data_IF_287197843123
#
_entry.id   IF_287197843123
#
_cell.length_a   1.000
_cell.length_b   1.000
_cell.length_c   1.000
_cell.angle_alpha   90.00
_cell.angle_beta   90.00
_cell.angle_gamma   90.00
#
_symmetry.space_group_name_H-M   'P 1'
#
loop_
_entity.id
_entity.type
_entity.pdbx_description
1 polymer ?
#
# COMPACT_ATOMS: atom_id res chain seq x y z
N UNK A 1 -2.03 -2.80 21.11
CA UNK A 1 -1.27 -4.26 21.01
C UNK A 1 -2.53 -5.15 21.31
N UNK A 2 -3.32 -4.89 22.06
CA UNK A 2 -4.22 -5.90 22.99
C UNK A 2 -5.77 -6.50 21.55
N UNK A 3 -6.02 -5.93 20.35
CA UNK A 3 -6.73 -6.18 19.21
C UNK A 3 -6.10 -6.68 18.21
N UNK A 4 -4.76 -6.84 18.09
CA UNK A 4 -4.34 -6.93 16.45
C UNK A 4 -3.71 -8.42 17.19
N UNK A 5 -3.62 -8.78 18.48
CA UNK A 5 -3.78 -10.62 18.74
C UNK A 5 -5.01 -11.28 18.17
N UNK A 6 -6.36 -10.64 17.93
CA UNK A 6 -7.43 -11.39 17.45
C UNK A 6 -7.57 -10.75 16.10
N UNK A 7 -6.05 -10.06 15.17
CA UNK A 7 -7.01 -9.80 13.81
C UNK A 7 -6.21 -11.11 13.04
N UNK A 8 -7.30 -11.12 11.74
CA UNK A 8 -6.11 -12.15 10.75
C UNK A 8 -4.62 -11.52 10.37
N UNK A 9 -4.77 -10.28 10.74
CA UNK A 9 -3.08 -10.20 10.24
C UNK A 9 -2.47 -9.96 10.97
N UNK A 10 -2.48 -10.94 12.44
CA UNK A 10 -1.71 -10.88 13.58
C UNK A 10 -0.06 -10.93 13.50
N UNK A 11 -0.05 -12.24 12.83
CA UNK A 11 1.23 -12.75 12.16
C UNK A 11 2.29 -12.23 11.50
N UNK A 12 1.40 -10.68 10.87
CA UNK A 12 2.28 -9.68 10.19
C UNK A 12 2.66 -8.63 10.76
N UNK A 13 2.52 -8.34 11.98
CA UNK A 13 2.63 -7.59 12.66
C UNK A 13 2.93 -8.07 14.54
N UNK A 14 3.47 -9.51 14.71
CA UNK A 14 4.27 -10.19 15.88
C UNK A 14 5.58 -9.60 16.14
N UNK A 15 6.47 -9.05 14.82
CA UNK A 15 7.90 -8.48 15.34
C UNK A 15 7.84 -6.98 14.95
N UNK A 16 6.49 -6.07 15.39
CA UNK A 16 6.79 -4.89 15.09
C UNK A 16 6.36 -3.97 16.88
N UNK A 17 7.04 -3.13 16.74
CA UNK A 17 7.46 -2.66 17.81
C UNK A 17 7.00 -1.40 17.95
N UNK A 18 6.73 -0.68 17.03
CA UNK A 18 6.60 0.83 16.40
C UNK A 18 5.31 1.19 17.38
N UNK A 19 5.47 2.55 18.14
CA UNK A 19 4.43 3.34 19.08
C UNK A 19 3.12 4.23 18.21
N UNK A 20 2.52 3.94 18.47
CA UNK A 20 1.45 4.50 17.39
C UNK A 20 0.74 5.72 18.40
N UNK A 21 0.87 7.04 17.73
CA UNK A 21 0.22 8.32 18.29
C UNK A 21 -1.11 8.52 18.13
N UNK A 22 -2.13 8.64 18.34
CA UNK A 22 -3.45 8.84 18.25
C UNK A 22 -3.94 9.87 17.29
N UNK A 23 -3.20 11.01 18.15
CA UNK A 23 -4.04 12.59 17.21
C UNK A 23 -3.38 12.88 15.62
N UNK A 24 -2.70 12.09 14.91
CA UNK A 24 -2.49 12.15 13.67
C UNK A 24 -3.77 12.27 12.79
N UNK A 25 -3.62 13.93 11.94
CA UNK A 25 -4.60 13.86 10.80
C UNK A 25 -5.47 13.17 9.98
N UNK A 26 -4.10 12.05 9.62
CA UNK A 26 -5.43 11.15 8.51
C UNK A 26 -5.80 10.11 9.40
N UNK A 27 -5.44 9.34 10.89
CA UNK A 27 -6.17 8.96 11.92
C UNK A 27 -7.69 8.93 12.11
N UNK A 28 -7.70 10.38 12.63
CA UNK A 28 -8.63 11.40 12.99
C UNK A 28 -9.54 11.32 11.73
N UNK A 29 -9.39 11.75 10.19
CA UNK A 29 -10.01 11.32 9.05
C UNK A 29 -10.70 10.04 8.88
N UNK A 30 -9.96 8.86 9.18
CA UNK A 30 -10.57 7.80 9.14
C UNK A 30 -11.95 7.53 10.34
N UNK A 31 -11.79 7.54 11.97
CA UNK A 31 -12.51 7.85 12.98
C UNK A 31 -13.68 8.73 12.70
N UNK A 32 -13.39 9.96 11.63
CA UNK A 32 -14.54 11.06 11.48
C UNK A 32 -15.50 9.73 10.42
N UNK A 33 -14.41 9.59 9.71
CA UNK A 33 -15.62 9.07 8.65
C UNK A 33 -16.41 7.62 9.18
N UNK A 34 -16.14 6.85 10.19
CA UNK A 34 -16.67 5.71 11.21
C UNK A 34 -17.84 6.50 11.89
N UNK A 35 -17.59 7.34 12.15
CA UNK A 35 -18.82 7.80 13.03
C UNK A 35 -19.14 9.14 12.18
N UNK A 36 -19.56 9.17 11.14
CA UNK A 36 -20.30 9.65 9.88
C UNK A 36 -19.78 11.65 10.46
N UNK A 37 -18.47 12.21 10.89
CA UNK A 37 -18.28 13.24 11.73
C UNK A 37 -17.59 14.22 10.24
N UNK A 38 -18.79 14.75 9.24
CA UNK A 38 -18.20 15.23 8.07
C UNK A 38 -17.58 16.41 8.32
N UNK A 39 -18.19 16.73 9.26
CA UNK A 39 -17.39 18.62 9.48
C UNK A 39 -16.10 18.67 10.29
N UNK A 40 -15.86 17.54 11.19
CA UNK A 40 -14.53 17.21 11.65
C UNK A 40 -13.01 16.78 10.52
N UNK A 41 -14.32 16.06 9.55
CA UNK A 41 -12.86 15.06 8.62
C UNK A 41 -12.52 16.72 7.52
N UNK A 42 -13.77 17.39 7.06
CA UNK A 42 -13.31 18.51 6.23
C UNK A 42 -12.53 20.02 6.81
N UNK A 43 -12.57 19.87 8.09
CA UNK A 43 -11.80 20.57 9.36
C UNK A 43 -9.92 19.93 9.06
N UNK A 44 -9.57 19.02 8.58
CA UNK A 44 -8.46 18.44 8.55
C UNK A 44 -7.85 18.25 7.38
N UNK A 45 -8.67 19.37 6.18
CA UNK A 45 -8.30 19.95 4.97
C UNK A 45 -8.53 21.48 4.90
N UNK A 46 -7.47 21.98 4.00
CA UNK A 46 -7.37 23.63 3.72
C UNK A 46 -8.03 23.56 2.40
N UNK A 47 -8.91 24.37 2.15
CA UNK A 47 -9.60 24.90 1.23
C UNK A 47 -8.85 26.16 0.14
N UNK A 48 -7.52 26.10 0.20
CA UNK A 48 -6.61 26.90 -0.83
C UNK A 48 -6.23 26.43 -2.08
N UNK A 49 -6.80 26.88 -3.05
CA UNK A 49 -6.37 26.74 -4.62
C UNK A 49 -4.82 27.59 -4.13
N UNK A 50 -3.54 26.99 -3.95
CA UNK A 50 -2.67 27.24 -4.34
C UNK A 50 -1.78 27.13 -5.61
N UNK A 51 -1.65 27.53 -6.80
CA UNK A 51 -0.96 27.58 -8.19
C UNK A 51 -2.03 26.22 -9.03
N UNK A 52 -3.22 26.21 -8.59
CA UNK A 52 -3.73 25.52 -9.53
C UNK A 52 -3.86 23.88 -8.76
N UNK A 53 -3.20 23.52 -8.12
CA UNK A 53 -3.50 22.30 -7.37
C UNK A 53 -5.07 22.79 -6.43
N UNK A 54 -5.83 21.50 -6.35
CA UNK A 54 -7.03 21.18 -6.12
C UNK A 54 -6.58 20.57 -4.56
N UNK A 55 -5.95 20.73 -3.57
CA UNK A 55 -6.10 20.59 -2.45
C UNK A 55 -7.00 20.01 -1.43
N UNK A 56 -7.15 19.00 -0.90
CA UNK A 56 -8.22 18.03 -0.35
C UNK A 56 -8.58 16.97 -1.37
N UNK A 57 -7.58 16.02 -1.60
CA UNK A 57 -8.15 14.60 -2.48
C UNK A 57 -8.34 13.69 -1.01
N UNK A 58 -9.03 12.78 -1.54
CA UNK A 58 -8.99 11.50 -1.12
C UNK A 58 -9.30 10.45 -2.20
N UNK A 59 -8.13 9.55 -2.12
CA UNK A 59 -8.45 8.51 -3.29
C UNK A 59 -8.63 6.97 -2.29
N UNK A 60 -9.43 6.24 -3.33
CA UNK A 60 -9.48 4.99 -2.63
C UNK A 60 -9.67 3.95 -3.21
N UNK A 61 -10.00 3.13 -3.42
CA UNK A 61 -9.41 1.33 -3.99
C UNK A 61 -10.78 2.10 -5.33
N UNK A 62 -11.68 2.09 -5.06
CA UNK A 62 -13.57 2.77 -5.74
C UNK A 62 -13.50 3.58 -6.25
N UNK A 63 -12.78 4.94 -5.45
CA UNK A 63 -13.46 5.87 -6.22
C UNK A 63 -12.59 7.13 -6.09
N UNK A 64 -11.94 8.26 -6.16
CA UNK A 64 -11.80 9.35 -5.92
C UNK A 64 -12.75 10.47 -5.81
N UNK A 65 -12.30 11.64 -4.48
CA UNK A 65 -13.06 12.44 -3.86
C UNK A 65 -12.06 13.72 -3.63
N UNK A 66 -12.83 14.91 -4.50
CA UNK A 66 -11.72 16.11 -4.61
C UNK A 66 -12.88 17.09 -3.92
N UNK A 67 -12.10 18.25 -3.43
CA UNK A 67 -12.66 19.50 -2.45
C UNK A 67 -13.42 18.57 -1.29
N UNK A 68 -13.85 19.73 -0.58
CA UNK A 68 -14.20 19.61 0.87
C UNK A 68 -15.85 18.53 0.43
N UNK A 69 -16.34 19.16 -0.79
CA UNK A 69 -17.56 18.58 -0.83
C UNK A 69 -17.43 16.92 -1.16
N UNK A 70 -16.30 16.64 -1.90
CA UNK A 70 -15.92 14.85 -1.92
C UNK A 70 -15.17 14.44 -0.87
N UNK A 71 -14.94 14.87 0.36
CA UNK A 71 -14.48 14.47 1.63
C UNK A 71 -16.00 14.33 2.55
N UNK A 72 -16.87 14.98 2.36
CA UNK A 72 -18.24 15.23 2.66
C UNK A 72 -18.86 13.87 2.66
N UNK A 73 -18.90 13.62 0.83
CA UNK A 73 -19.41 12.22 0.36
C UNK A 73 -18.32 11.13 0.66
N UNK A 74 -17.23 11.38 0.96
CA UNK A 74 -16.43 10.11 1.79
C UNK A 74 -17.06 9.40 2.45
N UNK A 75 -17.48 10.34 3.37
CA UNK A 75 -17.47 10.70 4.97
C UNK A 75 -19.14 9.67 5.00
N UNK A 76 -20.46 10.41 4.05
CA UNK A 76 -21.73 9.30 3.95
C UNK A 76 -21.31 8.05 3.03
N UNK A 77 -20.06 8.14 2.10
CA UNK A 77 -20.11 6.57 1.50
C UNK A 77 -19.75 5.70 2.40
N UNK A 78 -18.90 6.00 3.68
CA UNK A 78 -17.76 5.36 4.24
C UNK A 78 -18.67 3.92 4.68
N UNK A 79 -19.72 4.31 5.72
CA UNK A 79 -19.84 2.72 6.82
C UNK A 79 -20.74 1.88 5.56
N UNK A 80 -21.59 2.47 4.42
CA UNK A 80 -22.48 2.16 3.43
C UNK A 80 -21.67 1.47 2.42
N UNK A 81 -20.63 1.84 2.03
CA UNK A 81 -19.38 1.03 1.10
C UNK A 81 -19.72 -0.18 1.69
N UNK A 82 -18.83 -0.20 3.35
CA UNK A 82 -18.82 -1.69 3.68
C UNK A 82 -20.00 -2.77 4.20
N UNK A 83 -21.44 -2.05 4.12
CA UNK A 83 -22.54 -2.84 4.67
C UNK A 83 -22.64 -2.29 6.24
N UNK A 84 -21.70 -1.72 6.94
CA UNK A 84 -21.42 -1.24 8.32
C UNK A 84 -22.71 -0.44 8.59
N UNK A 85 -22.87 -0.47 9.72
CA UNK A 85 -23.92 0.22 10.93
C UNK A 85 -22.99 0.75 11.82
N UNK A 86 -22.07 0.56 12.13
CA UNK A 86 -20.67 1.08 13.13
C UNK A 86 -19.06 0.97 12.56
N UNK A 87 -18.55 1.31 13.25
CA UNK A 87 -16.73 0.81 12.58
C UNK A 87 -16.25 1.14 14.31
N UNK A 88 -15.08 0.89 14.46
CA UNK A 88 -13.87 0.73 15.32
C UNK A 88 -12.48 0.73 14.67
N UNK A 89 -11.76 1.90 14.62
CA UNK A 89 -10.57 1.50 14.01
C UNK A 89 -9.31 1.90 15.03
N UNK A 90 -8.79 0.79 14.72
CA UNK A 90 -7.66 0.22 15.65
C UNK A 90 -6.62 0.44 15.03
N UNK A 91 -5.68 1.79 14.97
CA UNK A 91 -4.41 1.76 14.45
C UNK A 91 -3.24 0.66 14.76
N UNK A 92 -2.62 0.71 14.32
CA UNK A 92 -1.16 -0.94 14.26
C UNK A 92 0.10 0.11 14.42
N UNK A 93 0.88 0.39 13.03
CA UNK A 93 1.67 0.91 13.14
C UNK A 93 1.78 2.50 12.31
N UNK A 94 2.58 3.12 12.46
CA UNK A 94 2.71 4.12 12.01
C UNK A 94 4.38 4.81 11.29
N UNK A 95 4.34 5.25 10.28
CA UNK A 95 5.76 5.29 9.33
C UNK A 95 5.46 6.72 8.89
N UNK A 96 6.77 7.90 9.45
CA UNK A 96 6.37 9.07 9.16
C UNK A 96 7.96 10.07 8.95
N UNK A 97 7.35 10.24 7.60
CA UNK A 97 9.09 11.46 7.11
C UNK A 97 8.36 12.35 5.72
N UNK A 98 9.27 13.12 5.73
CA UNK A 98 9.24 14.24 5.00
C UNK A 98 8.00 14.85 4.43
N UNK A 99 7.45 14.73 5.27
CA UNK A 99 5.61 15.63 5.33
C UNK A 99 4.45 14.80 4.99
N UNK A 100 5.10 13.05 5.01
CA UNK A 100 3.95 12.11 4.48
C UNK A 100 3.74 11.39 6.15
N UNK A 101 2.73 10.91 6.00
CA UNK A 101 2.61 10.00 7.07
C UNK A 101 2.05 8.32 6.47
N UNK A 102 2.51 7.06 6.86
CA UNK A 102 1.49 6.36 6.55
C UNK A 102 1.25 5.76 7.82
N UNK A 103 -0.19 5.21 8.04
CA UNK A 103 -0.45 4.37 9.21
C UNK A 103 -1.17 3.40 8.58
N UNK A 104 -0.62 2.33 8.81
CA UNK A 104 -1.01 0.90 9.23
C UNK A 104 -2.21 0.03 9.80
N UNK A 105 -3.57 0.24 9.90
CA UNK A 105 -4.24 0.42 10.67
C UNK A 105 -5.40 -0.90 9.98
N UNK A 106 -6.11 -1.63 11.10
CA UNK A 106 -7.82 -2.53 11.06
C UNK A 106 -8.59 -1.41 11.48
N UNK A 107 -9.79 -1.83 10.30
CA UNK A 107 -11.54 -1.08 10.83
C UNK A 107 -11.63 -2.15 11.11
N UNK A 108 -12.59 -2.55 12.18
CA UNK A 108 -13.76 -3.46 12.45
C UNK A 108 -15.06 -2.95 12.21
N UNK A 109 -15.68 -2.77 11.16
CA UNK A 109 -16.85 -2.69 10.22
C UNK A 109 -18.16 -3.69 11.33
N UNK A 110 -18.83 -3.16 11.83
CA UNK A 110 -20.09 -4.20 12.51
C UNK A 110 -21.37 -3.56 11.66
N UNK A 111 -21.91 -4.75 11.60
CA UNK A 111 -23.02 -5.06 10.54
C UNK A 111 -24.11 -6.17 11.25
N UNK A 112 -25.43 -6.50 10.94
CA UNK A 112 -25.95 -7.23 11.47
C UNK A 112 -25.50 -8.71 10.74
N UNK A 113 -24.81 -9.00 10.25
CA UNK A 113 -24.11 -10.24 9.45
C UNK A 113 -22.49 -10.77 10.60
N UNK A 114 -22.50 -9.38 11.39
CA UNK A 114 -20.72 -9.64 12.39
C UNK A 114 -20.07 -8.49 12.13
N UNK A 115 -19.12 -8.73 12.81
CA UNK A 115 -17.65 -8.03 12.60
C UNK A 115 -16.84 -8.22 11.16
N UNK A 116 -16.87 -7.37 10.81
CA UNK A 116 -15.82 -7.65 9.23
C UNK A 116 -14.22 -6.51 9.64
N UNK A 117 -13.07 -7.61 9.44
CA UNK A 117 -11.79 -6.64 9.90
C UNK A 117 -11.38 -6.21 8.50
N UNK A 118 -11.36 -5.12 8.53
CA UNK A 118 -10.51 -4.73 6.85
C UNK A 118 -9.39 -3.96 7.01
N UNK A 119 -7.90 -4.67 6.96
CA UNK A 119 -6.81 -3.88 7.25
C UNK A 119 -6.65 -2.93 5.75
N UNK A 120 -5.89 -2.08 6.48
CA UNK A 120 -5.58 -0.74 5.70
C UNK A 120 -4.15 -0.18 5.72
N UNK A 121 -3.79 0.51 4.46
CA UNK A 121 -2.76 1.12 4.70
C UNK A 121 -3.23 2.72 4.64
N UNK A 122 -3.17 3.47 5.29
CA UNK A 122 -3.22 4.99 4.76
C UNK A 122 -2.37 5.85 5.00
N UNK A 123 -2.38 6.27 3.72
CA UNK A 123 -1.01 7.34 3.26
C UNK A 123 -1.27 8.56 3.29
N UNK A 124 -0.97 9.58 3.91
CA UNK A 124 -1.43 10.86 3.52
C UNK A 124 -0.54 11.77 3.58
N UNK A 125 0.08 12.58 2.68
CA UNK A 125 0.70 13.99 2.58
C UNK A 125 0.17 15.03 3.29
N UNK A 126 1.18 15.72 4.12
CA UNK A 126 0.64 16.50 5.01
C UNK A 126 1.35 18.02 4.47
N UNK A 127 0.55 18.56 5.03
CA UNK A 127 0.77 20.34 4.74
C UNK A 127 1.45 20.57 5.88
N UNK A 128 0.78 20.43 6.97
CA UNK A 128 1.60 20.38 8.55
C UNK A 128 1.16 19.41 9.14
N UNK A 129 1.74 19.23 10.31
CA UNK A 129 1.41 17.86 11.36
C UNK A 129 0.10 17.70 11.33
N UNK A 130 -0.95 18.66 11.60
CA UNK A 130 -2.12 18.71 11.57
C UNK A 130 -3.46 18.84 10.49
N UNK A 131 -2.54 18.99 8.90
CA UNK A 131 -3.36 18.95 7.84
C UNK A 131 -3.10 18.30 6.82
N UNK A 132 -3.89 17.79 6.18
CA UNK A 132 -4.25 16.86 5.23
C UNK A 132 -3.64 17.80 3.91
N UNK A 133 -3.55 17.34 2.59
CA UNK A 133 -3.13 17.73 1.29
C UNK A 133 -4.39 16.40 0.38
N UNK A 134 -3.31 15.96 0.77
CA UNK A 134 -4.02 14.37 0.05
C UNK A 134 -4.12 12.70 0.88
N UNK A 135 -5.01 12.15 0.64
CA UNK A 135 -5.07 10.99 1.36
C UNK A 135 -4.92 9.50 0.51
N UNK A 136 -4.30 8.58 0.98
CA UNK A 136 -4.45 7.68 -0.22
C UNK A 136 -5.01 6.55 0.37
N UNK A 137 -5.88 5.58 0.15
CA UNK A 137 -6.19 4.32 0.65
C UNK A 137 -5.80 3.41 0.09
N UNK A 138 -5.26 2.25 1.06
CA UNK A 138 -4.82 0.69 0.04
C UNK A 138 -5.46 -0.38 1.03
N UNK A 139 -6.31 -1.01 0.15
CA UNK A 139 -6.56 -2.57 1.40
C UNK A 139 -6.78 -3.43 -0.52
N UNK A 140 -7.05 -4.82 0.13
CA UNK A 140 -7.49 -5.82 -0.70
C UNK A 140 -8.84 -5.90 -1.45
N UNK A 141 -9.50 -6.26 -2.04
CA UNK A 141 -10.40 -6.24 -3.12
C UNK A 141 -11.39 -7.00 -2.32
N UNK A 142 -11.09 -7.98 -1.83
CA UNK A 142 -11.81 -9.08 -1.27
C UNK A 142 -12.64 -8.49 0.22
N UNK A 143 -12.47 -7.76 0.50
CA UNK A 143 -12.68 -6.91 1.77
C UNK A 143 -13.85 -5.72 1.50
N UNK A 144 -13.78 -5.24 0.54
CA UNK A 144 -15.30 -4.56 0.06
C UNK A 144 -16.15 -4.89 -1.32
N UNK A 145 -17.35 -4.98 -0.29
CA UNK A 145 -18.30 -5.64 -1.45
C UNK A 145 -18.54 -5.22 -2.45
N UNK A 146 -19.00 -6.05 -3.09
CA UNK A 146 -19.22 -6.20 -4.69
C UNK A 146 -18.09 -4.96 -5.31
N UNK A 147 -16.83 -4.71 -5.03
CA UNK A 147 -15.61 -4.85 -5.68
C UNK A 147 -14.95 -5.21 -6.96
N UNK A 148 -15.47 -5.42 -8.11
CA UNK A 148 -15.15 -6.32 -9.24
C UNK A 148 -13.63 -6.11 -10.22
N UNK A 149 -13.33 -4.18 -9.82
CA UNK A 149 -12.48 -4.10 -10.08
C UNK A 149 -11.87 -2.67 -9.61
N UNK A 150 -10.51 -2.74 -9.45
CA UNK A 150 -9.52 -1.53 -8.77
C UNK A 150 -9.65 -0.39 -9.62
N UNK A 151 -9.94 0.67 -8.94
CA UNK A 151 -8.80 1.88 -9.65
C UNK A 151 -7.44 2.02 -8.73
N UNK A 152 -6.46 1.81 -9.63
CA UNK A 152 -5.17 2.65 -9.11
C UNK A 152 -5.48 4.01 -8.39
N UNK A 153 -4.63 4.17 -7.53
CA UNK A 153 -4.86 5.94 -7.05
C UNK A 153 -3.68 6.57 -8.08
N UNK A 154 -4.46 7.49 -8.23
CA UNK A 154 -3.79 8.83 -9.18
C UNK A 154 -2.85 9.37 -8.66
N UNK A 155 -1.73 9.49 -8.58
CA UNK A 155 -0.53 10.37 -8.34
C UNK A 155 -0.58 11.81 -8.98
N UNK A 156 -0.83 12.97 -8.21
CA UNK A 156 -0.98 14.12 -8.69
C UNK A 156 0.67 14.57 -9.46
N UNK A 157 1.37 15.13 -10.21
CA UNK A 157 2.79 15.33 -11.07
C UNK A 157 3.67 14.57 -10.32
N UNK A 158 3.61 14.71 -9.36
CA UNK A 158 5.36 14.17 -8.40
C UNK A 158 5.32 13.01 -8.63
N UNK A 159 5.86 12.47 -9.46
CA UNK A 159 6.18 11.01 -10.00
C UNK A 159 7.87 11.28 -8.89
N UNK A 160 7.98 10.39 -8.25
CA UNK A 160 9.57 10.09 -8.15
C UNK A 160 10.24 10.00 -9.62
N UNK A 161 11.01 10.97 -9.66
CA UNK A 161 11.62 10.97 -11.20
C UNK A 161 12.20 9.46 -11.32
N UNK A 162 12.81 9.26 -12.45
CA UNK A 162 13.66 8.02 -12.86
C UNK A 162 14.77 8.54 -11.82
N UNK A 163 15.58 7.59 -11.02
CA UNK A 163 16.87 7.72 -10.28
C UNK A 163 16.18 7.84 -8.61
N UNK A 164 14.99 8.09 -8.30
CA UNK A 164 14.50 8.00 -7.28
C UNK A 164 14.46 6.45 -6.19
N UNK A 165 14.63 5.64 -7.18
CA UNK A 165 14.80 4.12 -6.52
C UNK A 165 16.52 4.31 -5.79
N UNK A 166 16.82 4.99 -6.57
CA UNK A 166 18.37 5.59 -5.81
C UNK A 166 18.42 6.18 -4.34
N UNK A 167 17.16 6.60 -4.28
CA UNK A 167 16.76 6.89 -2.66
C UNK A 167 16.74 5.73 -2.01
N UNK A 168 16.30 4.61 -2.09
CA UNK A 168 16.29 3.39 -1.20
C UNK A 168 17.70 2.96 -0.49
N UNK A 169 17.89 2.89 0.25
CA UNK A 169 18.93 2.64 0.79
C UNK A 169 19.27 1.57 1.87
N UNK A 170 20.30 1.09 2.38
CA UNK A 170 20.87 -0.08 3.08
C UNK A 170 19.72 -1.52 2.50
N UNK A 171 19.48 -2.03 3.45
CA UNK A 171 18.69 -3.51 3.51
C UNK A 171 17.71 -3.50 2.49
N UNK A 172 16.95 -2.54 2.37
CA UNK A 172 15.51 -2.05 1.43
C UNK A 172 15.81 -2.05 0.11
N UNK A 173 17.43 -1.49 -0.39
CA UNK A 173 18.02 -1.11 -1.59
C UNK A 173 18.21 -2.88 -2.09
N UNK A 174 19.16 -3.46 -1.20
CA UNK A 174 19.69 -4.45 -1.14
C UNK A 174 18.78 -5.89 -1.86
N UNK A 175 17.85 -5.15 -0.78
CA UNK A 175 16.13 -6.42 -1.36
C UNK A 175 15.43 -6.32 -2.86
N UNK A 176 15.44 -4.71 -3.11
CA UNK A 176 15.00 -4.77 -4.36
C UNK A 176 16.14 -5.12 -5.54
N UNK A 177 16.88 -5.25 -5.34
CA UNK A 177 17.98 -5.44 -6.02
C UNK A 177 18.39 -7.11 -6.39
N UNK A 178 18.21 -7.79 -5.44
CA UNK A 178 18.02 -9.08 -5.24
C UNK A 178 16.18 -9.52 -6.12
N UNK A 179 15.02 -8.88 -6.00
CA UNK A 179 14.06 -9.03 -6.76
C UNK A 179 13.79 -8.98 -7.85
N UNK A 180 14.08 -7.38 -8.11
CA UNK A 180 14.31 -7.23 -9.70
C UNK A 180 15.53 -7.68 -10.90
N UNK A 181 16.36 -8.57 -10.08
CA UNK A 181 17.70 -9.05 -11.20
C UNK A 181 16.37 -10.10 -12.12
N UNK A 182 17.56 -9.53 -13.27
CA UNK A 182 16.86 -10.66 -14.79
C UNK A 182 17.58 -11.94 -14.52
N UNK A 183 17.69 -12.92 -15.23
CA UNK A 183 15.71 -13.46 -15.63
C UNK A 183 15.06 -13.60 -14.45
N UNK A 184 15.39 -13.76 -13.13
CA UNK A 184 14.36 -13.94 -12.16
C UNK A 184 14.99 -13.23 -10.71
N UNK A 185 13.70 -13.23 -9.90
CA UNK A 185 14.46 -13.05 -8.92
C UNK A 185 15.59 -13.72 -8.02
N UNK A 186 16.82 -13.01 -7.18
CA UNK A 186 17.84 -13.74 -7.16
C UNK A 186 17.71 -13.90 -5.08
N UNK A 187 17.06 -15.04 -4.79
CA UNK A 187 16.48 -15.64 -3.75
C UNK A 187 17.32 -15.59 -2.88
N UNK A 188 18.36 -15.96 -3.26
CA UNK A 188 19.53 -15.95 -2.00
C UNK A 188 19.70 -14.93 -1.51
N UNK A 189 19.98 -13.18 -2.68
CA UNK A 189 20.40 -12.23 -2.20
C UNK A 189 19.11 -11.56 -1.40
N UNK A 190 17.72 -11.55 -1.50
CA UNK A 190 16.65 -11.28 -0.76
C UNK A 190 16.99 -11.96 0.21
N UNK A 191 16.92 -12.89 0.49
CA UNK A 191 17.36 -13.79 1.92
C UNK A 191 18.28 -13.24 2.83
N UNK A 192 19.40 -13.23 2.42
CA UNK A 192 20.49 -12.11 2.92
C UNK A 192 19.91 -11.09 3.67
N UNK A 193 19.00 -10.53 3.05
CA UNK A 193 18.32 -8.95 3.78
C UNK A 193 17.05 -9.51 4.77
N UNK A 194 16.87 -10.72 4.99
CA UNK A 194 15.66 -10.93 5.65
C UNK A 194 16.54 -11.52 7.37
N UNK A 195 15.70 -11.42 8.32
CA UNK A 195 16.29 -11.49 9.57
C UNK A 195 15.41 -12.87 10.13
N UNK A 196 16.24 -13.74 11.36
CA UNK A 196 16.09 -15.35 11.48
C UNK A 196 14.47 -14.90 11.59
N UNK A 197 13.99 -14.25 12.42
CA UNK A 197 12.10 -13.71 12.69
C UNK A 197 11.11 -13.40 12.19
N UNK A 198 11.74 -12.93 10.52
CA UNK A 198 10.92 -12.66 9.60
C UNK A 198 9.88 -13.10 9.01
N UNK A 199 8.99 -12.03 8.76
CA UNK A 199 7.61 -12.58 8.43
C UNK A 199 7.35 -11.82 6.85
N UNK A 200 6.32 -12.34 6.08
CA UNK A 200 6.04 -12.03 4.98
C UNK A 200 4.76 -11.99 4.09
N UNK A 201 4.28 -10.73 4.00
CA UNK A 201 2.76 -11.31 3.43
C UNK A 201 1.98 -10.41 2.88
N UNK A 202 1.04 -10.72 2.19
CA UNK A 202 -0.23 -9.57 1.94
C UNK A 202 -1.18 -9.13 2.76
N UNK A 203 -2.09 -8.31 2.12
CA UNK A 203 -3.73 -7.86 3.16
C UNK A 203 -4.68 -8.63 2.30
N UNK A 204 -4.70 -9.76 2.28
CA UNK A 204 -5.00 -10.99 1.35
C UNK A 204 -4.73 -12.68 2.11
N UNK A 205 -5.76 -12.43 3.32
CA UNK A 205 -5.45 -13.78 4.56
C UNK A 205 -6.46 -14.80 4.35
N UNK A 206 -7.26 -14.20 3.51
CA UNK A 206 -8.73 -14.90 3.54
C UNK A 206 -8.95 -15.40 2.28
N UNK A 207 -7.47 -15.64 1.15
CA UNK A 207 -7.60 -16.00 -0.19
C UNK A 207 -6.46 -17.19 0.61
N UNK A 208 -7.22 -18.88 -0.20
CA UNK A 208 -6.31 -19.79 0.83
C UNK A 208 -5.44 -20.15 -0.53
N UNK A 209 -4.34 -20.52 0.33
CA UNK A 209 -2.89 -20.37 -0.44
C UNK A 209 -2.09 -18.82 -0.08
N UNK A 210 -2.35 -18.55 0.08
CA UNK A 210 -1.86 -16.98 0.49
C UNK A 210 -1.58 -16.18 1.77
N UNK A 211 -1.46 -17.48 2.70
CA UNK A 211 -1.55 -17.39 4.41
C UNK A 211 0.08 -16.48 4.31
N UNK A 212 0.13 -15.63 5.31
CA UNK A 212 1.67 -14.91 5.50
C UNK A 212 2.62 -16.00 5.98
N UNK A 213 3.91 -15.94 5.54
CA UNK A 213 5.00 -16.63 5.59
C UNK A 213 5.36 -15.96 7.06
N UNK A 214 5.65 -17.38 7.68
CA UNK A 214 6.04 -16.92 9.07
C UNK A 214 7.68 -17.38 9.77
N UNK A 215 7.79 -17.85 8.86
CA UNK A 215 9.60 -18.53 9.34
C UNK A 215 10.27 -18.26 8.19
N UNK A 216 11.24 -18.29 8.24
CA UNK A 216 12.28 -18.03 6.83
C UNK A 216 12.24 -18.81 6.50
N UNK A 217 12.22 -20.22 6.61
CA UNK A 217 11.78 -21.24 5.38
C UNK A 217 10.27 -21.11 4.76
N UNK A 218 9.56 -20.46 5.04
CA UNK A 218 8.44 -20.16 4.40
C UNK A 218 8.48 -19.09 3.82
N UNK A 219 9.27 -18.32 3.92
CA UNK A 219 9.23 -17.05 3.25
C UNK A 219 10.47 -17.18 2.11
N UNK A 220 11.10 -18.29 2.29
CA UNK A 220 11.94 -18.24 1.02
C UNK A 220 11.44 -18.71 0.04
N UNK A 221 10.59 -20.30 0.39
CA UNK A 221 9.74 -21.11 -0.50
C UNK A 221 8.51 -20.01 -1.31
N UNK A 222 8.01 -18.85 -0.28
CA UNK A 222 7.12 -17.88 -1.48
C UNK A 222 8.09 -17.64 -2.06
N UNK A 223 8.94 -16.87 -2.15
CA UNK A 223 10.22 -16.21 -3.13
C UNK A 223 10.77 -17.12 -4.68
N UNK A 224 11.11 -18.55 -3.90
CA UNK A 224 11.13 -19.48 -4.79
C UNK A 224 9.85 -19.74 -6.01
N UNK A 225 9.29 -19.63 -5.34
CA UNK A 225 7.49 -19.87 -5.66
C UNK A 225 7.56 -18.52 -6.64
N UNK A 226 7.68 -17.24 -6.25
CA UNK A 226 7.33 -16.12 -6.69
C UNK A 226 8.54 -16.37 -7.82
N UNK A 227 9.49 -16.13 -7.77
CA UNK A 227 10.93 -16.69 -9.08
C UNK A 227 10.58 -17.29 -10.18
N UNK A 228 10.03 -18.60 -9.88
CA UNK A 228 9.20 -19.16 -10.88
C UNK A 228 8.11 -18.64 -11.76
N UNK A 229 6.94 -18.05 -11.10
CA UNK A 229 5.52 -17.77 -11.61
C UNK A 229 5.20 -15.98 -11.61
N UNK A 230 6.05 -15.88 -10.89
CA UNK A 230 6.04 -14.15 -10.94
C UNK A 230 6.19 -13.78 -12.66
N UNK A 231 5.21 -12.98 -13.00
CA UNK A 231 4.91 -12.47 -14.33
C UNK A 231 6.64 -11.55 -14.36
N UNK A 232 6.69 -11.34 -15.42
CA UNK A 232 8.20 -10.77 -16.13
C UNK A 232 7.63 -9.17 -15.45
N UNK A 233 8.57 -8.39 -14.42
CA UNK A 233 8.17 -7.34 -14.89
C UNK A 233 8.86 -6.54 -15.94
N UNK A 234 8.22 -5.68 -16.58
CA UNK A 234 8.46 -5.04 -17.95
C UNK A 234 8.69 -3.37 -17.18
N UNK A 235 7.92 -2.96 -16.19
CA UNK A 235 8.53 -1.39 -16.23
C UNK A 235 7.74 -1.39 -14.41
N UNK A 236 8.27 -0.74 -13.98
CA UNK A 236 8.17 0.08 -12.13
C UNK A 236 8.82 1.17 -12.10
N UNK A 237 7.44 1.89 -11.65
CA UNK A 237 7.56 3.18 -10.71
C UNK A 237 6.93 3.05 -9.46
N UNK A 238 7.89 3.77 -8.49
CA UNK A 238 8.18 4.25 -7.61
C UNK A 238 7.55 5.53 -7.51
N UNK A 239 6.23 5.50 -6.50
CA UNK A 239 5.45 6.51 -6.70
C UNK A 239 5.60 7.13 -5.27
N UNK A 240 5.76 6.73 -4.20
CA UNK A 240 6.13 8.01 -3.33
C UNK A 240 7.00 6.85 -2.16
N UNK A 241 8.03 7.56 -1.40
CA UNK A 241 8.63 6.79 -0.63
C UNK A 241 8.89 7.54 0.90
N UNK A 242 8.90 6.94 1.92
CA UNK A 242 8.28 7.20 3.16
C UNK A 242 9.28 5.99 4.27
N UNK A 243 10.42 6.71 4.51
CA UNK A 243 11.21 6.15 5.31
C UNK A 243 11.71 6.56 6.78
N UNK A 244 11.27 6.51 7.69
CA UNK A 244 11.62 6.62 9.13
C UNK A 244 13.27 5.77 9.35
N UNK A 245 13.77 5.58 8.99
CA UNK A 245 15.15 4.64 9.56
C UNK A 245 14.35 3.38 10.09
N UNK A 246 13.07 2.78 10.51
CA UNK A 246 13.01 1.41 11.02
C UNK A 246 12.19 0.90 9.70
N UNK A 247 10.79 1.96 9.33
CA UNK A 247 10.22 0.91 8.41
C UNK A 247 9.81 2.06 7.14
N UNK A 248 10.40 1.29 5.79
CA UNK A 248 10.82 2.29 4.52
C UNK A 248 9.12 1.67 3.74
N UNK A 249 8.33 2.47 3.57
CA UNK A 249 7.26 2.81 3.13
C UNK A 249 7.13 2.60 1.45
N UNK A 250 6.61 2.26 0.50
CA UNK A 250 7.38 2.27 -1.47
C UNK A 250 5.52 1.87 -1.92
N UNK A 251 4.81 3.26 -2.12
CA UNK A 251 3.41 3.44 -3.15
C UNK A 251 4.65 3.09 -4.52
N UNK A 252 4.04 1.83 -5.64
CA UNK A 252 3.86 1.84 -6.67
C UNK A 252 3.03 1.23 -7.59
N UNK A 253 3.62 1.29 -9.06
CA UNK A 253 2.93 0.71 -9.99
C UNK A 253 4.23 -0.05 -11.24
N UNK A 254 3.39 -1.29 -11.19
CA UNK A 254 4.56 -2.32 -11.65
C UNK A 254 3.45 -1.93 -13.39
N UNK A 255 4.29 -2.66 -14.58
CA UNK A 255 3.73 -3.14 -14.82
C UNK A 255 4.29 -4.36 -15.72
N UNK A 256 3.63 -5.58 -15.68
CA UNK A 256 4.21 -6.99 -15.57
C UNK A 256 3.23 -7.48 -16.94
N UNK A 257 4.56 -8.26 -17.54
CA UNK A 257 3.84 -9.80 -18.56
C UNK A 257 3.67 -11.24 -17.86
N UNK A 258 3.01 -11.51 -18.31
CA UNK A 258 3.07 -13.41 -17.36
C UNK A 258 3.96 -13.95 -18.38
N UNK A 259 4.86 -14.50 -18.30
CA UNK A 259 6.07 -15.41 -18.71
C UNK A 259 5.00 -16.67 -19.94
N UNK A 260 5.21 -16.93 -21.19
CA UNK A 260 4.31 -17.95 -21.50
C UNK A 260 3.08 -17.62 -21.31
N UNK A 261 2.85 -16.62 -21.11
CA UNK A 261 1.47 -15.54 -21.55
C UNK A 261 1.26 -14.52 -22.31
N UNK A 262 2.14 -13.95 -23.01
CA UNK A 262 2.32 -12.97 -23.81
C UNK A 262 0.98 -12.56 -24.26
N UNK A 263 0.27 -13.32 -24.91
CA UNK A 263 -1.08 -13.18 -25.78
C UNK A 263 -1.80 -12.61 -25.15
N UNK A 264 -1.89 -12.77 -23.73
CA UNK A 264 -3.05 -11.92 -22.98
C UNK A 264 -2.78 -10.43 -22.62
N UNK A 265 -1.30 -9.73 -22.97
CA UNK A 265 -1.21 -8.47 -22.97
C UNK A 265 -0.37 -8.65 -21.65
N UNK A 266 -0.08 -6.90 -21.18
CA UNK A 266 0.26 -6.29 -19.86
C UNK A 266 -0.72 -6.31 -18.86
N UNK A 267 -0.23 -6.45 -17.53
CA UNK A 267 -0.86 -6.18 -16.38
C UNK A 267 -0.47 -4.91 -15.82
N UNK A 268 -1.29 -3.65 -15.33
CA UNK A 268 -0.68 -2.77 -14.45
C UNK A 268 -1.34 -3.17 -12.92
N UNK A 269 -0.21 -3.16 -12.07
CA UNK A 269 -0.65 -3.14 -10.37
C UNK A 269 0.33 -2.15 -10.22
N UNK A 270 -0.85 -1.18 -9.21
CA UNK A 270 -0.54 -0.56 -8.34
C UNK A 270 -0.56 -1.27 -6.74
N UNK A 271 0.40 -0.62 -5.74
CA UNK A 271 0.45 -1.20 -4.69
C UNK A 271 1.35 -0.29 -3.60
N UNK A 272 1.10 -0.75 -2.24
CA UNK A 272 2.36 -0.10 -1.33
C UNK A 272 2.81 -1.52 -0.42
N UNK A 273 3.70 -1.16 0.12
CA UNK A 273 4.78 -1.97 0.87
C UNK A 273 5.06 -1.37 1.60
N UNK A 274 5.33 -2.11 3.14
CA UNK A 274 6.05 -1.65 4.03
C UNK A 274 7.05 -2.87 4.58
N UNK A 275 8.38 -2.29 4.72
CA UNK A 275 9.83 -2.87 5.09
C UNK A 275 9.86 -2.36 6.28
N UNK A 276 9.89 -3.26 7.26
CA UNK A 276 10.20 -2.88 8.79
C UNK A 276 11.97 -3.85 8.96
N UNK A 277 12.66 -2.87 9.51
CA UNK A 277 14.11 -3.77 10.23
C UNK A 277 13.64 -3.88 11.72
N UNK A 278 14.13 -4.90 11.78
CA UNK A 278 14.98 -5.17 13.05
C UNK A 278 15.56 -4.31 13.53
N UNK A 279 16.12 -4.94 14.71
CA UNK A 279 17.12 -4.05 15.68
C UNK A 279 18.77 -4.91 15.18
N UNK A 280 19.02 -5.87 14.32
CA UNK A 280 19.62 -5.84 13.39
C UNK A 280 20.02 -5.79 12.15
N UNK A 281 19.00 -4.50 11.58
CA UNK A 281 18.91 -3.92 10.76
C UNK A 281 18.95 -4.85 9.38
N UNK A 282 17.90 -5.88 9.30
CA UNK A 282 17.64 -6.84 8.50
C UNK A 282 16.19 -6.32 8.38
N UNK A 283 15.09 -7.24 7.40
CA UNK A 283 13.92 -7.01 7.13
C UNK A 283 13.21 -7.77 8.30
N UNK A 284 12.67 -7.62 9.11
CA UNK A 284 11.97 -8.35 9.94
C UNK A 284 10.02 -8.55 10.04
N UNK A 285 9.85 -7.94 8.66
CA UNK A 285 8.42 -7.96 8.72
C UNK A 285 8.61 -7.36 7.08
N UNK A 286 7.84 -7.96 5.97
CA UNK A 286 7.17 -7.13 4.96
C UNK A 286 5.57 -7.67 4.84
N UNK A 287 5.19 -6.20 4.95
CA UNK A 287 3.63 -6.05 4.41
C UNK A 287 3.37 -5.85 2.98
N UNK A 288 2.27 -6.20 2.12
CA UNK A 288 2.00 -5.61 0.94
C UNK A 288 0.45 -5.82 0.88
N UNK A 289 0.22 -4.53 0.00
CA UNK A 289 -1.60 -4.48 -0.11
C UNK A 289 -1.47 -3.97 -1.58
N UNK A 290 -1.67 -5.17 -2.69
CA UNK A 290 -1.62 -5.08 -3.81
C UNK A 290 -2.74 -4.35 -4.31
N UNK A 291 -2.76 -3.94 -5.07
CA UNK A 291 -4.37 -3.64 -6.48
C UNK A 291 -3.81 -4.70 -7.58
N UNK A 292 -4.26 -5.84 -7.40
CA UNK A 292 -4.11 -7.29 -8.34
C UNK A 292 -5.17 -7.05 -9.21
N UNK A 293 -5.10 -6.41 -10.55
CA UNK A 293 -6.30 -6.21 -11.32
C UNK A 293 -6.23 -7.67 -11.97
N UNK A 294 -7.81 -7.98 -12.40
CA UNK A 294 -7.97 -8.93 -13.12
C UNK A 294 -7.26 -8.93 -14.63
N UNK A 295 -6.27 -9.74 -15.36
CA UNK A 295 -6.21 -10.14 -16.33
C UNK A 295 -6.93 -9.85 -17.50
N UNK A 296 -6.40 -8.39 -17.81
CA UNK A 296 -7.19 -7.60 -19.27
C UNK A 296 -5.93 -6.71 -19.87
N UNK A 297 -6.96 -6.72 -20.89
CA UNK A 297 -5.82 -5.50 -21.62
C UNK A 297 -5.45 -4.19 -21.21
N UNK A 298 -4.31 -3.54 -20.96
CA UNK A 298 -4.82 -2.26 -20.74
C UNK A 298 -4.53 -1.06 -20.82
N UNK A 299 -5.73 -0.54 -20.44
CA UNK A 299 -6.05 0.84 -21.05
C UNK A 299 -5.43 2.22 -20.19
N UNK A 300 -4.08 2.47 -21.00
CA UNK A 300 -3.03 3.40 -20.64
C UNK A 300 -4.05 4.59 -20.13
N UNK A 301 -4.97 5.07 -20.69
CA UNK A 301 -5.35 5.80 -20.30
C UNK A 301 -6.02 6.34 -18.89
N UNK A 302 -5.78 5.09 -18.16
CA UNK A 302 -6.80 5.12 -17.33
C UNK A 302 -5.68 4.64 -16.08
N UNK A 303 -4.32 4.32 -16.21
CA UNK A 303 -3.33 4.38 -15.41
C UNK A 303 -2.29 5.60 -15.30
N UNK A 304 -1.56 5.87 -14.19
CA UNK A 304 -1.35 6.73 -13.69
C UNK A 304 0.22 6.95 -14.26
N UNK A 305 0.73 6.21 -15.21
CA UNK A 305 1.88 5.91 -16.13
C UNK A 305 1.46 5.95 -17.91
N UNK A 306 2.20 6.67 -18.49
CA UNK A 306 1.94 6.33 -19.79
C UNK A 306 2.57 4.82 -20.25
N UNK A 307 1.88 5.01 -21.00
CA UNK A 307 2.78 3.49 -22.02
C UNK A 307 4.18 3.85 -22.57
N UNK A 308 4.76 4.57 -22.86
CA UNK A 308 5.65 5.37 -23.03
C UNK A 308 6.84 5.35 -22.02
N UNK A 309 6.53 6.00 -20.61
CA UNK A 309 6.92 5.91 -19.52
C UNK A 309 7.54 4.54 -18.63
N UNK A 310 6.11 3.51 -19.27
CA UNK A 310 6.26 2.23 -18.88
C UNK A 310 7.38 1.65 -19.90
N UNK A 311 7.32 1.81 -20.61
CA UNK A 311 8.87 1.26 -21.54
C UNK A 311 10.15 1.86 -21.16
N UNK A 312 10.02 3.24 -20.87
CA UNK A 312 11.26 3.83 -20.39
C UNK A 312 11.94 3.57 -19.09
N UNK A 313 10.97 2.74 -18.25
CA UNK A 313 11.29 2.52 -17.14
C UNK A 313 11.30 1.16 -17.04
N UNK A 314 12.61 0.72 -17.37
CA UNK A 314 13.08 -0.61 -17.44
C UNK A 314 13.98 -0.97 -16.47
N UNK A 315 13.72 -1.28 -15.33
CA UNK A 315 14.45 -2.10 -14.15
C UNK A 315 15.29 -2.72 -14.49
N UNK A 316 14.90 -4.08 -15.16
CA UNK A 316 15.20 -5.56 -15.18
C UNK A 316 16.72 -5.02 -16.29
N UNK A 317 16.56 -3.50 -17.04
CA UNK A 317 17.99 -3.58 -17.66
C UNK A 317 19.04 -2.22 -17.11
N UNK A 318 18.63 -1.86 -15.83
CA UNK A 318 19.25 -1.39 -15.27
C UNK A 318 20.35 -2.40 -14.33
N UNK A 319 19.98 -3.26 -13.87
CA UNK A 319 20.93 -4.79 -13.25
C UNK A 319 20.95 -5.93 -14.02
N UNK A 320 21.42 -5.43 -15.43
CA UNK A 320 22.20 -6.43 -15.94
C UNK A 320 23.63 -6.08 -15.99
#
# INVERSE_FOLDING_TARGET
MKYIQQSVLASLYRNSTHPVHEDYAELRLIRAACSGQADEACSLFREEKLFGHVPCVIDTPYARYEGLSGVRRFVEEWLPRFGATDAEVIPVIQTRANGRSVTELQVDFSSPEGIRQVPFFVVADLRTQDTLDEVRLYTHCSFIPGLQAYRAPLFPSTHLEKGECGLLTGTVREYYEGLHRSPCADVDRIMQCMSEKCVFGGYEPLVPGREPATTREEVREKYEHMALYIPRCVAMRYETLTDDGRTCVIEWVHVISRAGREERGRIAMSGIAAYERGDDGLLCSIRISDYAGLERTIDWSQLPISKEEAEQVNFVEEYR
#
